data_IF_040328711934
#
_entry.id   IF_040328711934
#
_cell.length_a   1.000
_cell.length_b   1.000
_cell.length_c   1.000
_cell.angle_alpha   90.00
_cell.angle_beta   90.00
_cell.angle_gamma   90.00
#
_symmetry.space_group_name_H-M   'P 1'
#
loop_
_entity.id
_entity.type
_entity.pdbx_description
1 polymer ?
#
# COMPACT_ATOMS: atom_id res chain seq x y z
N UNK A 1 -10.80 11.67 -18.74
CA UNK A 1 -10.52 11.05 -18.43
C UNK A 1 -11.09 9.72 -18.31
N UNK A 2 -11.17 8.54 -18.45
CA UNK A 2 -11.75 7.21 -18.54
C UNK A 2 -10.61 6.29 -17.41
N UNK A 3 -11.16 5.90 -16.40
CA UNK A 3 -10.00 5.35 -15.37
C UNK A 3 -10.28 4.01 -14.92
N UNK A 4 -9.43 3.12 -15.22
CA UNK A 4 -9.88 1.72 -14.31
C UNK A 4 -8.80 2.10 -12.64
N UNK A 5 -10.14 1.74 -12.23
CA UNK A 5 -9.13 1.22 -10.57
C UNK A 5 -9.29 -0.17 -10.28
N UNK A 6 -8.32 -1.09 -10.31
CA UNK A 6 -8.17 -2.17 -10.01
C UNK A 6 -8.14 -2.10 -8.39
N UNK A 7 -9.01 -2.82 -7.12
CA UNK A 7 -8.86 -3.31 -5.53
C UNK A 7 -9.86 -1.61 -4.91
N UNK A 8 -10.50 -1.34 -5.97
CA UNK A 8 -11.62 0.01 -5.51
C UNK A 8 -12.36 -0.29 -4.12
N UNK A 9 -12.68 -1.58 -4.50
CA UNK A 9 -13.43 -1.86 -2.67
C UNK A 9 -12.29 -2.26 -1.70
N UNK A 10 -11.08 -1.61 -1.68
CA UNK A 10 -9.99 -1.69 -0.82
C UNK A 10 -9.75 -0.49 -0.32
N UNK A 11 -9.00 -0.28 0.97
CA UNK A 11 -9.18 1.45 2.07
C UNK A 11 -8.64 2.39 0.67
N UNK A 12 -7.33 2.75 0.30
CA UNK A 12 -6.24 2.76 -0.77
C UNK A 12 -7.13 2.98 -2.57
N UNK A 13 -7.56 1.89 -3.02
CA UNK A 13 -8.28 2.13 -4.32
C UNK A 13 -9.71 2.55 -3.72
N UNK A 14 -10.17 2.73 -2.65
CA UNK A 14 -11.96 3.40 -2.63
C UNK A 14 -12.02 4.93 -2.31
N UNK A 15 -10.59 4.93 -1.64
CA UNK A 15 -10.34 6.63 -1.88
C UNK A 15 -9.90 7.18 -3.16
N UNK A 16 -9.32 6.49 -3.53
CA UNK A 16 -9.10 6.88 -4.76
C UNK A 16 -10.05 7.06 -6.51
N UNK A 17 -10.73 5.87 -5.92
CA UNK A 17 -12.48 6.51 -6.97
C UNK A 17 -13.12 7.70 -6.69
N UNK A 18 -12.91 8.09 -5.19
CA UNK A 18 -14.08 9.27 -4.63
C UNK A 18 -13.18 10.20 -5.35
N UNK A 19 -12.13 10.40 -5.82
CA UNK A 19 -11.08 11.42 -5.95
C UNK A 19 -11.07 11.97 -7.22
N UNK A 20 -11.12 10.48 -8.51
CA UNK A 20 -11.16 10.62 -9.59
C UNK A 20 -12.69 11.48 -10.10
N UNK A 21 -13.56 10.82 -9.19
CA UNK A 21 -14.64 11.34 -9.35
C UNK A 21 -15.26 12.80 -9.13
N UNK A 22 -13.95 13.13 -7.49
CA UNK A 22 -14.77 14.41 -7.78
C UNK A 22 -13.57 15.05 -9.02
N UNK A 23 -12.89 14.52 -9.80
CA UNK A 23 -11.81 15.31 -10.61
C UNK A 23 -12.70 15.55 -11.87
N UNK A 24 -13.85 14.69 -12.29
CA UNK A 24 -14.70 14.49 -13.07
C UNK A 24 -14.45 13.29 -14.41
N UNK A 25 -13.18 12.11 -13.48
CA UNK A 25 -13.69 11.35 -14.34
C UNK A 25 -14.36 10.03 -14.27
N UNK A 26 -14.46 9.01 -15.70
CA UNK A 26 -15.47 8.38 -15.66
C UNK A 26 -14.49 7.30 -14.87
N UNK A 27 -14.84 6.33 -14.10
CA UNK A 27 -14.56 5.62 -13.33
C UNK A 27 -15.02 4.05 -13.42
N UNK A 28 -14.07 3.27 -13.84
CA UNK A 28 -14.59 1.89 -13.80
C UNK A 28 -13.17 1.12 -12.85
N UNK A 29 -14.18 0.23 -11.57
CA UNK A 29 -13.65 -0.34 -10.64
C UNK A 29 -13.76 -2.15 -10.68
N UNK A 30 -12.75 -2.40 -10.93
CA UNK A 30 -12.24 -3.63 -11.19
C UNK A 30 -11.84 -4.60 -9.50
N UNK A 31 -13.12 -5.49 -9.26
CA UNK A 31 -12.94 -5.85 -7.60
C UNK A 31 -13.24 -7.58 -7.49
N UNK A 32 -13.13 -7.81 -6.82
CA UNK A 32 -13.44 -9.45 -7.02
C UNK A 32 -14.84 -9.81 -5.98
N UNK A 33 -15.33 -8.65 -5.15
CA UNK A 33 -16.84 -8.98 -4.88
C UNK A 33 -17.79 -7.52 -5.25
N UNK A 34 -18.75 -7.76 -4.33
CA UNK A 34 -19.34 -6.35 -4.42
C UNK A 34 -19.63 -5.64 -3.78
N UNK A 35 -19.50 -4.14 -3.77
CA UNK A 35 -18.93 -3.20 -2.57
C UNK A 35 -19.89 -1.56 -3.26
N UNK A 36 -20.86 -2.31 -2.41
CA UNK A 36 -22.15 -1.01 -2.14
C UNK A 36 -21.75 0.43 -2.37
N UNK A 37 -20.91 0.42 -1.78
CA UNK A 37 -20.65 2.25 -1.37
C UNK A 37 -19.92 2.65 -3.05
N UNK A 38 -19.46 1.63 -4.13
CA UNK A 38 -18.95 1.94 -5.33
C UNK A 38 -19.70 1.91 -6.43
N UNK A 39 -21.03 1.75 -6.09
CA UNK A 39 -22.30 1.85 -6.75
C UNK A 39 -22.72 3.36 -6.57
N UNK A 40 -22.24 4.25 -7.43
CA UNK A 40 -22.93 5.91 -7.42
C UNK A 40 -22.64 6.30 -9.00
N UNK A 41 -23.34 7.25 -9.78
CA UNK A 41 -23.51 7.70 -11.14
C UNK A 41 -21.77 7.98 -10.76
N UNK A 42 -21.41 8.00 -12.18
CA UNK A 42 -20.02 7.69 -12.74
C UNK A 42 -18.66 6.70 -12.17
N UNK A 43 -19.67 5.91 -11.75
CA UNK A 43 -18.52 4.55 -11.27
C UNK A 43 -19.59 3.39 -12.37
N UNK A 44 -18.14 2.20 -13.18
CA UNK A 44 -18.55 1.07 -13.46
C UNK A 44 -18.17 0.23 -12.55
N UNK A 45 -18.98 -0.59 -11.96
CA UNK A 45 -18.40 -1.75 -11.04
C UNK A 45 -18.35 -3.13 -11.95
N UNK A 46 -16.67 -3.32 -12.21
CA UNK A 46 -16.52 -4.78 -12.72
C UNK A 46 -16.51 -5.92 -12.23
N UNK A 47 -16.89 -7.09 -11.41
CA UNK A 47 -16.42 -7.82 -10.68
C UNK A 47 -15.61 -9.11 -11.27
N UNK A 48 -14.13 -9.40 -10.82
CA UNK A 48 -13.65 -10.50 -11.47
C UNK A 48 -12.10 -10.32 -10.47
N UNK A 49 -11.61 -11.10 -10.85
CA UNK A 49 -9.72 -11.28 -10.43
C UNK A 49 -9.31 -11.01 -11.42
N UNK A 50 -8.11 -10.24 -10.56
CA UNK A 50 -7.24 -9.58 -11.57
C UNK A 50 -6.13 -10.93 -12.51
N UNK A 51 -6.38 -11.91 -11.52
CA UNK A 51 -5.27 -13.05 -12.47
C UNK A 51 -5.89 -13.91 -13.63
N UNK A 52 -7.44 -13.54 -13.68
CA UNK A 52 -7.83 -13.91 -14.55
C UNK A 52 -7.59 -12.92 -16.05
N UNK A 53 -7.28 -13.32 -17.05
CA UNK A 53 -7.18 -12.31 -17.91
C UNK A 53 -8.35 -11.86 -18.81
N UNK A 54 -9.44 -12.72 -18.70
CA UNK A 54 -10.73 -11.79 -19.50
C UNK A 54 -10.97 -11.32 -18.64
N UNK A 55 -11.47 -11.19 -16.97
CA UNK A 55 -11.66 -10.12 -16.55
C UNK A 55 -10.81 -8.62 -16.07
N UNK A 56 -9.33 -8.73 -16.66
CA UNK A 56 -8.62 -8.05 -16.99
C UNK A 56 -8.91 -7.47 -18.46
N UNK A 57 -9.11 -7.84 -19.21
CA UNK A 57 -9.57 -7.44 -20.74
C UNK A 57 -10.47 -6.97 -20.65
N UNK A 58 -11.92 -7.18 -19.92
CA UNK A 58 -13.13 -6.42 -19.80
C UNK A 58 -12.87 -5.50 -19.07
N UNK A 59 -12.08 -5.39 -17.53
CA UNK A 59 -11.95 -4.14 -16.79
C UNK A 59 -11.16 -2.88 -17.93
N UNK A 60 -10.00 -3.35 -18.99
CA UNK A 60 -9.18 -2.45 -19.42
C UNK A 60 -10.28 -1.33 -20.59
N UNK A 61 -11.20 -2.26 -20.94
CA UNK A 61 -11.67 -1.75 -21.99
C UNK A 61 -12.00 -0.15 -22.44
N UNK A 62 -11.67 0.47 -23.27
CA UNK A 62 -11.65 1.99 -23.20
C UNK A 62 -11.57 2.67 -22.23
N UNK A 63 -10.67 2.15 -21.48
CA UNK A 63 -9.78 2.79 -20.42
C UNK A 63 -8.26 3.55 -21.14
N UNK A 64 -8.53 4.97 -20.84
CA UNK A 64 -6.87 5.93 -20.95
C UNK A 64 -6.34 5.11 -20.19
N UNK A 65 -6.69 5.15 -18.55
CA UNK A 65 -5.59 5.61 -17.63
C UNK A 65 -5.86 4.17 -16.52
N UNK A 66 -5.12 3.54 -16.09
CA UNK A 66 -5.11 1.95 -15.29
C UNK A 66 -4.18 2.78 -13.94
N UNK A 67 -5.18 2.60 -12.98
CA UNK A 67 -4.09 2.66 -11.46
C UNK A 67 -4.65 1.34 -10.53
N UNK A 68 -3.31 0.73 -11.02
CA UNK A 68 -3.34 -0.75 -10.68
C UNK A 68 -3.18 -0.74 -8.69
N UNK A 69 -4.27 -0.61 -7.98
CA UNK A 69 -4.11 -0.55 -6.54
C UNK A 69 -4.24 -1.84 -6.06
N UNK A 70 -5.02 -3.24 -6.59
CA UNK A 70 -4.83 -4.00 -6.16
C UNK A 70 -4.08 -4.95 -6.10
N UNK A 71 -3.83 -5.66 -4.86
CA UNK A 71 -2.64 -6.53 -4.39
C UNK A 71 -3.46 -7.70 -3.18
N UNK A 72 -2.51 -8.54 -3.55
CA UNK A 72 -2.60 -9.84 -2.25
C UNK A 72 -1.70 -9.19 -1.44
N UNK A 73 -1.85 -8.43 0.17
CA UNK A 73 -1.19 -8.22 0.97
C UNK A 73 -1.12 -8.63 2.25
N UNK A 74 0.21 -8.88 2.99
CA UNK A 74 -0.27 -9.48 4.83
C UNK A 74 1.30 -10.72 4.19
N UNK A 75 1.54 -11.15 5.37
CA UNK A 75 2.73 -11.96 6.09
C UNK A 75 2.71 -13.37 6.03
N UNK A 76 1.25 -14.52 5.88
CA UNK A 76 0.89 -15.09 6.05
C UNK A 76 0.37 -15.99 4.69
N UNK A 77 0.54 -16.81 4.39
CA UNK A 77 -0.16 -17.26 3.27
C UNK A 77 0.57 -18.30 1.73
N UNK A 78 0.20 -18.94 1.26
CA UNK A 78 0.83 -19.74 -0.12
C UNK A 78 1.83 -18.81 -0.84
N UNK A 79 2.97 -19.07 -1.20
CA UNK A 79 3.28 -18.09 -1.98
C UNK A 79 2.61 -17.95 -3.65
N UNK A 80 1.98 -19.24 -3.94
CA UNK A 80 1.61 -19.24 -5.29
C UNK A 80 -0.07 -18.45 -4.96
N UNK A 81 -0.65 -17.89 -3.99
CA UNK A 81 -1.58 -16.88 -4.09
C UNK A 81 -1.23 -15.23 -4.21
N UNK A 82 0.03 -14.74 -3.56
CA UNK A 82 0.78 -13.88 -3.82
C UNK A 82 1.22 -13.80 -5.50
N UNK A 83 1.87 -14.86 -5.60
CA UNK A 83 2.03 -14.50 -7.08
C UNK A 83 0.92 -14.60 -7.95
N UNK A 84 -0.08 -15.47 -8.12
CA UNK A 84 -0.88 -15.14 -8.74
C UNK A 84 -2.07 -13.71 -8.88
N UNK A 85 -1.90 -13.36 -7.81
CA UNK A 85 -2.55 -11.81 -7.72
C UNK A 85 -1.86 -10.96 -8.07
N UNK A 86 -0.74 -10.91 -7.67
CA UNK A 86 0.34 -9.74 -7.58
C UNK A 86 1.46 -9.59 -8.79
N UNK A 87 2.12 -10.84 -9.49
CA UNK A 87 2.61 -11.08 -10.22
C UNK A 87 1.66 -11.53 -11.85
N UNK A 88 0.96 -12.41 -11.63
CA UNK A 88 0.01 -12.93 -12.98
C UNK A 88 -1.01 -11.48 -13.28
N UNK A 89 -1.63 -11.22 -12.10
CA UNK A 89 -2.62 -10.56 -12.13
C UNK A 89 -2.09 -8.67 -12.58
N UNK A 90 -0.82 -8.60 -12.38
CA UNK A 90 0.01 -7.43 -12.74
C UNK A 90 0.19 -7.40 -14.06
N UNK A 91 0.89 -8.54 -14.91
CA UNK A 91 1.12 -8.78 -16.02
C UNK A 91 -0.12 -8.80 -17.37
N UNK A 92 -1.54 -9.48 -16.49
CA UNK A 92 -2.73 -9.73 -17.16
C UNK A 92 -3.22 -8.01 -17.43
N UNK A 93 -3.29 -7.52 -16.39
CA UNK A 93 -3.41 -5.54 -16.42
C UNK A 93 -2.56 -5.19 -17.70
N UNK A 94 -1.18 -4.96 -17.41
CA UNK A 94 -0.33 -4.64 -18.46
C UNK A 94 -0.45 -4.90 -19.94
N UNK A 95 -0.94 -6.23 -20.00
CA UNK A 95 -1.24 -6.81 -21.83
C UNK A 95 -2.89 -6.25 -21.92
N UNK A 96 -3.66 -6.53 -20.61
CA UNK A 96 -4.83 -5.57 -21.45
C UNK A 96 -5.23 -4.37 -21.37
N UNK A 97 -4.14 -2.99 -20.36
CA UNK A 97 -4.07 -1.92 -21.17
C UNK A 97 -3.50 -1.88 -22.05
N UNK A 98 -2.62 -2.14 -22.39
CA UNK A 98 -2.02 -2.03 -23.69
C UNK A 98 -2.74 -2.18 -25.13
N UNK A 99 -3.51 -3.26 -24.58
CA UNK A 99 -4.11 -4.13 -25.95
C UNK A 99 -5.63 -3.14 -26.07
N UNK A 100 -6.14 -2.65 -25.06
CA UNK A 100 -7.47 -1.60 -24.70
C UNK A 100 -7.09 0.04 -25.46
N UNK A 101 -5.19 0.14 -25.76
CA UNK A 101 -5.48 1.36 -25.98
C UNK A 101 -4.93 2.48 -24.87
N UNK A 102 -4.96 2.03 -23.75
CA UNK A 102 -4.35 3.09 -22.51
C UNK A 102 -3.09 3.08 -22.95
N UNK A 103 -2.73 4.62 -22.14
CA UNK A 103 -1.48 5.53 -22.26
C UNK A 103 -0.49 5.74 -21.35
N UNK A 104 -1.74 5.40 -19.99
CA UNK A 104 -0.89 5.80 -18.96
C UNK A 104 -1.00 4.22 -17.63
N UNK A 105 -0.50 3.75 -16.80
CA UNK A 105 -0.58 2.82 -16.16
C UNK A 105 0.62 3.47 -14.56
N UNK A 106 -0.35 3.25 -13.78
CA UNK A 106 0.20 4.04 -12.18
C UNK A 106 -0.34 2.65 -11.38
N UNK A 107 1.20 1.85 -11.25
CA UNK A 107 1.41 0.71 -10.04
C UNK A 107 1.44 1.47 -8.58
N UNK A 108 0.59 0.83 -7.31
CA UNK A 108 0.71 1.18 -6.58
C UNK A 108 2.10 0.09 -5.91
N UNK A 109 2.86 0.08 -6.04
CA UNK A 109 4.02 -0.88 -5.37
C UNK A 109 4.11 -0.28 -3.81
N UNK A 110 5.18 -0.78 -2.88
CA UNK A 110 5.44 -0.80 -1.31
C UNK A 110 6.74 -0.26 -1.16
N UNK A 111 7.47 0.11 -0.19
CA UNK A 111 8.73 0.32 0.18
C UNK A 111 9.26 -1.15 0.31
N UNK A 112 8.66 -1.84 0.48
CA UNK A 112 9.26 -3.43 1.09
C UNK A 112 9.81 -4.04 -0.19
N UNK A 113 9.81 -3.35 -1.39
CA UNK A 113 10.31 -4.34 -2.64
C UNK A 113 11.75 -4.07 -2.73
N UNK A 114 12.46 -3.55 -1.61
CA UNK A 114 13.70 -2.78 -1.74
C UNK A 114 14.08 -2.91 -0.54
N UNK A 115 13.39 -3.68 0.37
CA UNK A 115 13.33 -3.94 1.89
C UNK A 115 14.31 -5.22 2.27
N UNK A 116 15.84 -4.99 2.50
CA UNK A 116 16.58 -6.17 2.23
C UNK A 116 16.95 -6.64 4.23
N UNK A 117 17.27 -6.38 4.67
CA UNK A 117 16.90 -6.12 6.53
C UNK A 117 17.70 -5.06 6.88
N UNK A 118 17.67 -5.03 8.20
CA UNK A 118 17.85 -3.63 8.83
C UNK A 118 17.62 -2.25 8.88
N UNK A 119 17.68 -1.41 9.30
CA UNK A 119 17.48 0.25 8.95
C UNK A 119 17.32 0.18 7.83
N UNK A 120 16.45 1.20 7.39
CA UNK A 120 15.79 2.22 6.28
C UNK A 120 15.88 3.51 6.71
N UNK A 121 17.32 4.45 6.40
CA UNK A 121 16.96 5.77 6.55
C UNK A 121 17.37 6.29 5.82
N UNK A 122 16.39 7.01 5.59
CA UNK A 122 16.51 8.30 3.85
C UNK A 122 16.54 8.03 2.81
N UNK A 123 16.43 6.36 2.58
CA UNK A 123 16.53 5.61 1.66
C UNK A 123 16.23 6.25 0.35
N UNK A 124 16.24 6.43 -0.82
CA UNK A 124 16.42 6.69 -2.08
C UNK A 124 16.01 5.42 -3.04
N UNK A 125 15.42 6.41 -4.64
CA UNK A 125 15.16 4.92 -5.58
C UNK A 125 16.14 4.47 -6.20
N UNK A 126 17.18 4.70 -6.09
CA UNK A 126 18.18 3.98 -6.59
C UNK A 126 18.83 2.80 -5.95
N UNK A 127 18.37 2.80 -4.85
CA UNK A 127 18.38 1.08 -3.81
C UNK A 127 18.37 0.08 -4.82
N UNK A 128 18.64 -0.73 -5.00
CA UNK A 128 18.85 -2.06 -5.81
C UNK A 128 17.78 -2.92 -5.20
N UNK A 129 17.02 -3.44 -6.25
CA UNK A 129 15.97 -4.58 -5.82
C UNK A 129 16.89 -5.95 -4.87
N UNK A 130 16.49 -6.02 -3.45
CA UNK A 130 17.79 -7.16 -2.86
C UNK A 130 17.37 -8.80 -3.55
N UNK A 131 18.65 -8.84 -3.20
CA UNK A 131 18.88 -10.62 -3.77
C UNK A 131 17.82 -11.89 -3.23
N UNK A 132 17.69 -11.54 -1.99
CA UNK A 132 16.83 -12.50 -1.19
C UNK A 132 15.48 -11.75 -0.27
N UNK A 133 14.10 -11.96 -0.45
CA UNK A 133 12.87 -11.65 0.62
C UNK A 133 12.88 -12.32 1.83
N UNK A 134 12.35 -11.61 2.43
CA UNK A 134 11.78 -11.86 3.78
C UNK A 134 10.17 -12.48 3.80
N UNK A 135 10.14 -12.10 2.81
CA UNK A 135 8.70 -12.00 2.60
C UNK A 135 7.95 -12.26 1.20
N UNK A 136 7.04 -13.26 1.30
CA UNK A 136 6.40 -13.58 0.08
C UNK A 136 5.72 -11.78 -1.00
N UNK A 137 5.48 -11.57 0.18
CA UNK A 137 4.87 -9.98 -0.45
C UNK A 137 6.01 -9.44 -1.26
N UNK A 138 6.38 -8.36 -0.47
CA UNK A 138 7.98 -8.00 -0.46
C UNK A 138 8.25 -8.83 -2.18
N UNK A 139 8.89 -10.02 -2.53
CA UNK A 139 9.46 -10.96 -3.23
C UNK A 139 8.20 -10.38 -4.60
N UNK A 140 7.08 -10.59 -4.33
CA UNK A 140 6.07 -10.57 -5.72
C UNK A 140 5.62 -8.84 -5.89
N UNK A 141 5.84 -8.05 -5.17
CA UNK A 141 5.55 -6.64 -5.24
C UNK A 141 7.05 -6.01 -6.29
N UNK A 142 7.69 -6.58 -5.94
CA UNK A 142 9.38 -6.31 -6.21
C UNK A 142 9.35 -6.89 -7.74
N UNK A 143 8.61 -8.26 -7.89
CA UNK A 143 8.59 -9.03 -9.46
C UNK A 143 7.72 -7.89 -9.85
N UNK A 144 6.75 -7.73 -9.51
CA UNK A 144 5.44 -7.23 -10.38
C UNK A 144 5.69 -5.56 -10.73
N UNK A 145 6.56 -4.79 -10.08
CA UNK A 145 7.28 -3.33 -9.83
C UNK A 145 8.22 -3.29 -11.30
N UNK A 146 9.01 -4.42 -11.26
CA UNK A 146 10.36 -4.86 -12.49
C UNK A 146 9.50 -4.95 -13.81
N UNK A 147 8.06 -6.13 -14.21
CA UNK A 147 7.10 -6.02 -14.68
C UNK A 147 6.95 -4.70 -15.68
N UNK A 148 6.42 -3.89 -14.58
CA UNK A 148 5.80 -2.44 -15.16
C UNK A 148 6.57 -1.35 -14.95
N UNK A 149 7.58 -1.60 -14.81
CA UNK A 149 8.76 -0.41 -15.01
C UNK A 149 9.64 -1.05 -16.41
N UNK A 150 9.45 -2.07 -16.82
CA UNK A 150 9.92 -2.45 -18.04
C UNK A 150 9.04 -2.51 -19.15
N UNK A 151 8.02 -2.29 -19.09
CA UNK A 151 6.96 -1.84 -19.71
C UNK A 151 6.65 -0.63 -20.67
N UNK A 152 7.36 0.48 -20.18
CA UNK A 152 7.15 2.14 -20.28
C UNK A 152 7.47 1.89 -21.77
N UNK A 153 6.88 2.65 -22.56
CA UNK A 153 7.47 2.40 -23.98
C UNK A 153 6.49 4.25 -24.35
N UNK A 154 7.17 4.75 -25.52
CA UNK A 154 7.08 5.98 -26.02
C UNK A 154 5.23 5.83 -26.12
N UNK A 155 4.16 4.89 -26.43
CA UNK A 155 3.23 4.34 -26.32
C UNK A 155 2.37 4.15 -25.47
N UNK A 156 2.93 4.19 -23.67
CA UNK A 156 2.56 3.04 -22.76
C UNK A 156 3.30 3.64 -21.73
N UNK A 157 3.12 4.79 -20.84
CA UNK A 157 3.80 5.31 -19.63
C UNK A 157 3.50 4.38 -18.88
N UNK A 158 4.36 3.84 -17.85
CA UNK A 158 4.71 3.41 -16.67
C UNK A 158 4.91 4.31 -15.49
N UNK A 159 4.33 4.48 -14.54
CA UNK A 159 5.05 4.62 -13.11
C UNK A 159 4.99 4.10 -12.02
N UNK A 160 5.77 3.85 -11.19
CA UNK A 160 5.30 2.78 -9.75
C UNK A 160 5.17 3.91 -8.56
N UNK A 161 4.08 3.72 -7.56
CA UNK A 161 4.53 4.40 -6.33
C UNK A 161 4.70 3.50 -4.85
N UNK A 162 5.10 3.89 -4.34
CA UNK A 162 5.82 3.08 -2.94
C UNK A 162 5.18 4.14 -1.09
N UNK A 163 3.98 3.82 -1.20
CA UNK A 163 3.57 4.34 -0.24
C UNK A 163 3.82 3.62 1.34
N UNK A 164 4.39 4.18 1.86
CA UNK A 164 4.67 3.41 3.02
C UNK A 164 3.85 3.81 4.54
N UNK A 165 3.00 2.42 4.89
CA UNK A 165 1.99 2.53 5.76
C UNK A 165 0.77 3.63 5.89
N UNK A 166 0.13 3.42 5.05
CA UNK A 166 -1.27 4.26 4.29
C UNK A 166 -1.86 4.12 5.58
N UNK A 167 -2.81 5.63 6.27
CA UNK A 167 -3.30 5.53 7.82
C UNK A 167 -4.74 6.38 7.14
N UNK A 168 -5.73 6.20 8.01
CA UNK A 168 -7.23 7.46 7.75
C UNK A 168 -8.10 6.56 7.74
N UNK A 169 -8.88 7.77 8.18
CA UNK A 169 -10.38 7.60 8.23
C UNK A 169 -10.84 6.88 7.02
N UNK A 170 -11.52 5.79 7.58
CA UNK A 170 -12.65 4.42 6.62
C UNK A 170 -11.86 3.02 6.97
N UNK A 171 -11.89 2.05 6.07
CA UNK A 171 -11.83 0.90 6.28
C UNK A 171 -10.27 0.44 5.79
N UNK A 172 -9.61 1.16 6.95
CA UNK A 172 -7.98 1.31 7.03
C UNK A 172 -7.50 -0.45 8.02
N UNK A 173 -6.75 -1.10 7.52
CA UNK A 173 -7.02 -2.22 7.85
C UNK A 173 -5.43 -2.04 8.99
N UNK A 174 -4.80 -1.26 8.87
CA UNK A 174 -3.61 -0.48 9.92
C UNK A 174 -3.88 -0.33 11.21
N UNK A 175 -4.87 0.79 10.94
CA UNK A 175 -5.18 1.80 11.97
C UNK A 175 -6.36 0.77 12.79
N UNK A 176 -7.65 0.03 12.30
CA UNK A 176 -7.99 -1.12 12.76
C UNK A 176 -7.43 -2.46 13.78
N UNK A 177 -6.15 -2.94 13.30
CA UNK A 177 -5.58 -3.62 13.95
C UNK A 177 -4.84 -3.20 14.88
N UNK A 178 -4.22 -1.65 15.37
CA UNK A 178 -3.82 -1.20 16.24
C UNK A 178 -4.75 -1.03 17.02
N UNK A 179 -6.02 -0.39 16.87
CA UNK A 179 -7.01 0.06 17.94
C UNK A 179 -7.63 -1.42 18.34
N UNK A 180 -7.69 -2.07 17.55
CA UNK A 180 -8.55 -3.65 18.23
C UNK A 180 -7.69 -4.05 19.21
N UNK A 181 -6.11 -4.44 19.13
CA UNK A 181 -5.26 -4.73 19.79
C UNK A 181 -4.36 -4.11 20.73
N UNK A 182 -4.97 -3.25 20.71
CA UNK A 182 -4.92 -1.81 21.31
C UNK A 182 -5.96 -1.72 22.64
N UNK A 183 -7.40 -1.79 22.57
CA UNK A 183 -8.39 -2.02 23.43
C UNK A 183 -8.41 -3.21 23.94
N UNK A 184 -7.77 -4.57 23.43
CA UNK A 184 -8.17 -5.58 23.81
C UNK A 184 -6.14 -6.07 24.80
N UNK A 185 -5.64 -4.66 25.10
CA UNK A 185 -4.74 -4.70 26.00
C UNK A 185 -3.48 -5.93 25.53
N UNK A 186 -3.33 -6.00 24.26
CA UNK A 186 -2.51 -6.89 23.93
C UNK A 186 -1.01 -6.34 23.44
N UNK A 187 -1.06 -4.79 22.69
CA UNK A 187 0.02 -4.31 22.24
C UNK A 187 1.40 -4.24 23.07
N UNK A 188 2.33 -4.38 23.04
CA UNK A 188 3.88 -4.23 23.71
C UNK A 188 4.50 -3.65 23.15
N UNK A 189 5.46 -2.52 23.64
CA UNK A 189 7.11 -2.16 22.43
C UNK A 189 7.94 -3.14 23.07
N UNK A 190 8.07 -3.41 21.76
CA UNK A 190 9.51 -4.35 21.86
C UNK A 190 10.76 -3.71 21.94
N UNK A 191 11.12 -4.01 22.98
CA UNK A 191 12.36 -3.59 23.23
C UNK A 191 12.58 -1.76 23.71
N UNK A 192 13.67 -1.64 24.07
CA UNK A 192 13.79 0.05 24.42
C UNK A 192 13.88 0.81 23.24
N UNK A 193 13.86 0.12 22.15
CA UNK A 193 13.46 0.78 20.43
C UNK A 193 12.42 1.80 20.53
N UNK A 194 12.73 3.07 19.62
CA UNK A 194 11.92 3.81 19.36
C UNK A 194 12.30 4.54 17.85
N UNK A 195 12.15 3.68 16.93
CA UNK A 195 12.88 3.92 15.40
C UNK A 195 11.90 4.79 15.08
N UNK A 196 12.70 5.91 14.17
CA UNK A 196 11.96 6.26 13.33
C UNK A 196 11.13 5.75 12.12
N UNK A 197 10.05 5.89 11.71
CA UNK A 197 9.26 5.31 10.40
C UNK A 197 8.43 6.59 9.87
N UNK A 198 8.63 6.58 8.48
CA UNK A 198 7.43 7.44 7.88
C UNK A 198 6.35 6.80 7.67
N UNK A 199 5.31 7.46 7.27
CA UNK A 199 3.84 6.88 7.16
C UNK A 199 3.31 7.75 6.12
N UNK A 200 2.12 7.49 5.66
CA UNK A 200 1.31 8.80 4.89
C UNK A 200 -0.12 8.00 5.07
N UNK A 201 -0.38 9.54 4.96
CA UNK A 201 -2.26 9.85 5.02
C UNK A 201 -2.89 9.60 4.02
N UNK A 202 -4.07 9.13 4.05
CA UNK A 202 -4.98 8.22 2.97
C UNK A 202 -5.23 9.43 1.97
N UNK A 203 -5.19 11.11 2.49
CA UNK A 203 -5.57 11.60 1.04
C UNK A 203 -4.26 11.93 0.45
N UNK A 204 -3.11 12.06 0.92
CA UNK A 204 -1.42 12.32 0.25
C UNK A 204 -1.43 11.38 -0.74
N UNK A 205 -1.65 10.04 -0.15
CA UNK A 205 -1.51 8.48 -1.18
C UNK A 205 -2.33 8.83 -2.29
N UNK A 206 -3.53 9.14 -1.82
CA UNK A 206 -4.26 9.32 -3.15
C UNK A 206 -3.90 10.40 -4.13
N UNK A 207 -3.65 11.34 -3.65
CA UNK A 207 -3.02 12.55 -4.36
C UNK A 207 -1.87 12.33 -5.21
N UNK A 208 -1.07 11.50 -4.38
CA UNK A 208 0.32 11.01 -5.25
C UNK A 208 -0.43 10.22 -6.75
N UNK A 209 -0.78 9.50 -6.70
CA UNK A 209 -1.72 8.95 -7.60
C UNK A 209 -2.30 9.54 -8.89
N UNK A 210 -2.52 10.71 -7.82
CA UNK A 210 -3.76 11.60 -9.25
C UNK A 210 -2.07 12.30 -10.08
N UNK A 211 -1.66 13.25 -9.26
CA UNK A 211 -0.46 13.69 -9.29
C UNK A 211 0.52 12.73 -10.40
N UNK A 212 0.68 11.56 -10.21
CA UNK A 212 1.18 10.73 -11.10
C UNK A 212 0.62 10.50 -12.35
N UNK A 213 -0.83 10.52 -12.11
CA UNK A 213 -1.14 10.07 -13.83
C UNK A 213 -1.24 11.83 -14.57
N UNK A 214 -1.47 12.74 -14.09
CA UNK A 214 -1.21 14.24 -14.10
C UNK A 214 -0.17 14.29 -14.81
N UNK A 215 1.16 13.90 -14.42
CA UNK A 215 2.44 13.92 -14.94
C UNK A 215 2.89 13.35 -16.37
N UNK A 216 2.27 12.20 -15.95
CA UNK A 216 2.91 11.04 -16.94
C UNK A 216 2.61 11.16 -18.38
N UNK A 217 3.92 11.11 -18.93
CA UNK A 217 3.58 11.03 -20.51
C UNK A 217 5.05 10.34 -20.91
N UNK A 218 4.83 10.11 -22.41
CA UNK A 218 5.90 9.81 -22.68
C UNK A 218 7.84 10.15 -22.62
N UNK A 219 7.35 11.41 -22.45
CA UNK A 219 8.95 12.19 -22.03
C UNK A 219 8.68 12.76 -20.92
N UNK A 220 7.78 12.41 -19.77
CA UNK A 220 8.00 12.93 -18.86
C UNK A 220 9.26 12.40 -17.60
N UNK A 221 9.69 13.11 -16.66
CA UNK A 221 10.98 12.43 -16.28
C UNK A 221 10.37 11.53 -15.03
N UNK A 222 9.00 11.22 -14.44
CA UNK A 222 8.58 10.11 -14.25
C UNK A 222 8.12 9.05 -14.91
N UNK A 223 8.28 9.39 -15.88
CA UNK A 223 7.61 7.70 -16.92
C UNK A 223 9.13 6.78 -16.78
N UNK A 224 8.73 5.43 -16.66
CA UNK A 224 9.53 4.67 -16.54
C UNK A 224 10.57 4.04 -14.92
N UNK A 225 9.75 5.38 -14.26
CA UNK A 225 10.48 5.25 -12.69
C UNK A 225 9.42 4.78 -11.53
N UNK A 226 9.95 4.53 -10.18
CA UNK A 226 9.32 4.36 -9.00
C UNK A 226 9.96 5.62 -8.08
N UNK A 227 8.79 5.59 -7.31
CA UNK A 227 8.84 7.03 -6.24
C UNK A 227 8.15 6.51 -4.82
N UNK A 228 9.17 6.79 -3.40
CA UNK A 228 8.66 6.89 -2.82
C UNK A 228 7.54 7.74 -2.12
N UNK A 229 6.56 7.45 -1.52
CA UNK A 229 5.49 8.27 -1.16
C UNK A 229 5.23 8.37 0.33
N UNK A 230 5.12 9.56 0.69
CA UNK A 230 5.61 10.02 2.49
C UNK A 230 4.84 11.12 3.34
N UNK A 231 4.56 11.13 4.09
CA UNK A 231 4.66 12.74 4.98
C UNK A 231 5.92 13.75 4.68
N UNK A 232 6.79 12.83 4.66
CA UNK A 232 8.30 13.24 4.95
C UNK A 232 8.58 14.45 6.36
N UNK A 233 7.97 13.34 7.20
CA UNK A 233 7.66 13.81 8.67
C UNK A 233 8.00 12.53 9.35
N UNK A 234 9.26 11.78 9.37
CA UNK A 234 9.43 10.65 9.73
C UNK A 234 9.69 11.00 11.50
N UNK A 235 8.67 10.19 12.38
CA UNK A 235 8.58 10.03 13.89
C UNK A 235 9.19 8.39 14.42
N UNK A 236 8.75 8.65 15.77
CA UNK A 236 9.43 7.48 16.54
C UNK A 236 7.63 6.28 16.39
N UNK A 237 7.98 5.23 15.84
CA UNK A 237 6.79 4.29 15.85
C UNK A 237 5.70 4.04 16.37
N UNK A 238 5.99 4.33 17.87
CA UNK A 238 5.43 3.92 19.38
C UNK A 238 4.79 5.25 19.66
N UNK A 239 5.43 6.12 18.87
CA UNK A 239 4.77 7.63 19.25
C UNK A 239 3.43 7.58 17.75
N UNK A 240 3.79 7.46 16.79
CA UNK A 240 2.69 7.00 15.98
C UNK A 240 1.71 6.35 16.06
N UNK A 241 1.89 5.03 16.68
CA UNK A 241 1.34 4.14 17.08
C UNK A 241 -0.43 4.33 18.56
N UNK A 242 0.76 5.31 19.04
CA UNK A 242 0.09 5.84 20.67
C UNK A 242 -0.99 7.26 20.18
N UNK A 243 -0.47 7.56 18.69
CA UNK A 243 -1.39 8.95 18.49
C UNK A 243 -2.61 8.34 17.87
N UNK A 244 -2.77 7.18 16.77
CA UNK A 244 -3.58 6.52 16.66
C UNK A 244 -4.17 5.77 17.42
N UNK A 245 -4.28 5.19 18.60
CA UNK A 245 -4.80 4.75 20.12
C UNK A 245 -5.90 5.83 20.50
N UNK A 246 -4.84 7.23 21.01
CA UNK A 246 -5.24 8.33 21.44
C UNK A 246 -6.80 9.01 20.30
N UNK A 247 -6.40 8.78 19.14
CA UNK A 247 -7.60 9.64 17.99
C UNK A 247 -8.68 8.57 18.24
N UNK A 248 -8.44 7.12 18.39
CA UNK A 248 -9.34 6.16 19.06
C UNK A 248 -10.15 6.17 20.37
N UNK A 249 -9.38 6.65 21.12
CA UNK A 249 -9.60 6.95 22.56
C UNK A 249 -9.34 5.97 23.85
N UNK A 250 -8.60 5.09 23.11
CA UNK A 250 -7.93 3.85 23.72
C UNK A 250 -6.49 4.90 24.57
N UNK A 251 -6.10 3.94 25.56
CA UNK A 251 -5.14 4.53 26.58
C UNK A 251 -3.60 4.00 25.29
N UNK A 252 -2.25 4.48 26.11
CA UNK A 252 -1.21 4.41 25.46
C UNK A 252 -0.39 3.15 25.74
N UNK A 253 0.11 2.52 24.25
CA UNK A 253 1.12 1.39 24.89
C UNK A 253 2.43 1.39 25.99
N UNK A 254 2.25 1.25 26.94
CA UNK A 254 3.39 1.69 28.12
C UNK A 254 4.12 0.43 28.15
N UNK A 255 3.59 -0.67 27.87
CA UNK A 255 4.12 -1.96 28.37
C UNK A 255 5.20 -3.07 27.74
N UNK A 256 6.48 -2.99 28.36
CA UNK A 256 7.62 -3.45 27.11
C UNK A 256 7.27 -5.15 26.96
N UNK A 257 8.35 -5.75 25.82
CA UNK A 257 8.93 -6.82 25.99
C UNK A 257 10.64 -7.03 25.37
N UNK A 258 11.57 -7.62 26.18
CA UNK A 258 12.68 -7.46 25.19
C UNK A 258 12.26 -8.17 23.33
N UNK A 259 13.63 -7.98 23.11
CA UNK A 259 13.02 -8.50 21.68
C UNK A 259 13.35 -9.55 21.42
N UNK A 260 14.78 -10.34 22.03
CA UNK A 260 14.92 -11.80 22.23
C UNK A 260 13.47 -12.43 22.44
N UNK A 261 12.92 -12.18 23.99
CA UNK A 261 11.70 -13.01 23.56
C UNK A 261 10.54 -12.51 22.53
N UNK A 262 10.72 -11.42 22.24
CA UNK A 262 9.24 -11.34 21.25
C UNK A 262 9.82 -11.80 19.81
N UNK A 263 11.11 -11.78 19.67
CA UNK A 263 11.24 -12.91 18.11
C UNK A 263 11.31 -14.64 18.50
N UNK A 264 11.02 -14.82 19.75
CA UNK A 264 11.51 -15.99 19.97
C UNK A 264 10.18 -16.93 20.00
N UNK A 265 9.22 -16.15 20.27
CA UNK A 265 7.55 -16.31 20.62
C UNK A 265 7.32 -15.73 18.85
N UNK A 266 7.76 -14.82 18.38
CA UNK A 266 7.52 -15.20 16.98
C UNK A 266 7.77 -16.46 16.29
N UNK A 267 8.77 -16.86 16.53
CA UNK A 267 9.20 -18.38 15.59
C UNK A 267 8.65 -18.62 15.98
N UNK A 268 8.01 -19.21 17.52
CA UNK A 268 7.09 -20.31 17.72
C UNK A 268 5.84 -20.24 17.22
N UNK A 269 5.40 -18.89 17.37
CA UNK A 269 3.95 -19.08 16.71
C UNK A 269 3.82 -19.58 14.70
N UNK A 270 4.47 -18.87 14.41
CA UNK A 270 4.90 -19.23 13.02
C UNK A 270 5.23 -21.13 12.70
N UNK A 271 5.85 -21.31 13.46
CA UNK A 271 5.98 -23.00 13.66
C UNK A 271 4.41 -23.44 13.70
N UNK A 272 4.35 -23.58 14.80
CA UNK A 272 2.89 -23.95 15.09
C UNK A 272 2.05 -23.62 14.29
N UNK A 273 1.41 -22.53 13.58
CA UNK A 273 1.06 -22.21 12.96
C UNK A 273 1.03 -23.26 11.33
N UNK A 274 1.98 -23.14 11.17
CA UNK A 274 2.83 -24.06 9.50
C UNK A 274 2.27 -25.69 10.21
N UNK A 275 2.40 -26.23 11.04
CA UNK A 275 2.45 -27.32 11.38
C UNK A 275 0.47 -27.45 11.74
N UNK A 276 -0.18 -26.86 12.61
CA UNK A 276 -1.52 -26.47 12.40
C UNK A 276 -2.00 -26.52 11.09
N UNK A 277 -1.66 -25.99 10.00
CA UNK A 277 -2.34 -25.41 8.76
C UNK A 277 -3.05 -24.86 8.70
N UNK A 278 -3.11 -23.77 9.85
CA UNK A 278 -3.98 -22.54 10.10
C UNK A 278 -3.47 -21.45 8.93
N UNK A 279 -4.35 -21.21 8.31
CA UNK A 279 -4.38 -20.26 7.12
C UNK A 279 -4.23 -18.64 7.00
N UNK A 280 -5.11 -18.53 8.80
CA UNK A 280 -5.17 -17.13 9.18
C UNK A 280 -3.77 -16.99 9.55
N UNK A 281 -3.23 -15.19 9.50
CA UNK A 281 -1.89 -14.40 10.19
C UNK A 281 -1.83 -14.96 11.55
N UNK A 282 -0.51 -15.61 12.23
CA UNK A 282 -0.23 -15.59 13.62
C UNK A 282 -0.52 -14.27 14.35
N UNK A 283 -0.46 -13.85 15.12
CA UNK A 283 -0.59 -12.68 15.73
C UNK A 283 0.32 -11.75 15.88
N UNK A 284 1.58 -12.75 16.02
CA UNK A 284 2.80 -11.67 16.02
C UNK A 284 3.80 -13.19 14.81
N UNK A 285 4.90 -12.52 14.24
CA UNK A 285 5.40 -12.90 13.35
C UNK A 285 6.99 -12.12 13.55
N UNK A 286 8.04 -12.87 13.13
CA UNK A 286 9.33 -12.48 12.96
C UNK A 286 9.78 -11.18 12.37
N UNK A 287 9.08 -11.46 11.13
CA UNK A 287 8.80 -9.89 10.34
C UNK A 287 7.77 -8.80 11.05
N UNK A 288 6.94 -9.20 11.99
CA UNK A 288 6.70 -7.90 12.24
C UNK A 288 7.74 -7.20 13.91
N UNK A 289 7.98 -7.69 14.22
CA UNK A 289 8.95 -8.38 15.06
C UNK A 289 9.90 -7.29 14.58
N UNK A 290 11.02 -7.03 13.19
CA UNK A 290 11.46 -6.48 13.11
C UNK A 290 11.39 -5.54 12.00
N UNK A 291 9.81 -5.22 11.47
CA UNK A 291 9.23 -3.89 11.14
C UNK A 291 9.31 -2.66 12.58
N UNK A 292 8.76 -3.93 13.52
CA UNK A 292 8.83 -2.70 15.06
C UNK A 292 10.06 -2.21 15.44
N UNK A 293 11.15 -2.68 15.02
CA UNK A 293 12.25 -2.74 15.64
C UNK A 293 13.32 -1.81 15.00
N UNK A 294 13.38 -1.56 13.58
CA UNK A 294 14.13 -1.02 12.55
C UNK A 294 13.25 0.20 11.96
N UNK A 295 14.30 0.99 11.74
CA UNK A 295 14.01 1.92 10.92
C UNK A 295 13.23 2.20 9.35
N UNK A 296 12.29 3.27 8.65
CA UNK A 296 11.72 2.89 8.01
C UNK A 296 10.83 4.38 7.25
N UNK A 297 11.74 4.90 6.62
CA UNK A 297 12.00 6.62 6.74
C UNK A 297 12.85 6.40 5.22
N UNK A 298 11.80 7.37 3.95
CA UNK A 298 12.40 7.42 2.42
C UNK A 298 12.36 9.08 2.26
N UNK A 299 13.69 8.82 1.52
CA UNK A 299 13.56 10.50 0.82
C UNK A 299 12.82 10.83 -0.29
N UNK A 300 11.61 11.61 -0.05
CA UNK A 300 10.38 11.76 -1.13
C UNK A 300 10.76 13.08 -1.91
N UNK A 301 12.70 13.54 -2.03
CA UNK A 301 12.72 14.53 -2.97
C UNK A 301 12.53 14.11 -4.58
N UNK A 302 12.80 13.20 -5.12
CA UNK A 302 12.24 12.58 -6.22
C UNK A 302 11.04 13.00 -6.61
N UNK A 303 10.08 12.59 -5.38
CA UNK A 303 8.24 12.68 -6.39
C UNK A 303 8.09 14.08 -5.82
N UNK A 304 8.96 14.90 -5.29
CA UNK A 304 8.72 16.68 -4.88
C UNK A 304 8.88 17.10 -6.35
N UNK A 305 10.08 16.29 -6.68
CA UNK A 305 10.76 17.31 -7.86
C UNK A 305 9.75 16.58 -9.50
N UNK A 306 9.42 16.25 -9.69
CA UNK A 306 8.77 15.05 -10.48
C UNK A 306 7.27 14.87 -10.25
N UNK A 307 6.90 14.78 -9.79
CA UNK A 307 5.43 14.79 -9.60
C UNK A 307 4.90 16.13 -9.10
N UNK A 308 5.45 16.92 -8.54
CA UNK A 308 5.25 18.12 -7.47
C UNK A 308 4.20 17.46 -5.96
N UNK A 309 4.76 16.60 -5.62
CA UNK A 309 3.89 15.51 -4.67
C UNK A 309 4.43 17.04 -2.99
N UNK A 310 3.36 17.16 -2.78
CA UNK A 310 3.30 17.76 -1.34
C UNK A 310 2.29 16.93 -0.82
N UNK A 311 3.17 16.67 0.57
CA UNK A 311 1.37 16.36 1.55
C UNK A 311 0.71 17.68 1.99
N UNK A 312 -0.60 17.47 1.91
CA UNK A 312 -1.24 18.07 2.09
C UNK A 312 -2.01 18.70 3.77
N UNK A 313 -1.63 16.98 4.10
CA UNK A 313 -2.28 17.04 5.29
C UNK A 313 -1.27 16.70 6.52
N UNK A 314 -1.54 17.51 7.45
CA UNK A 314 0.08 16.83 8.35
C UNK A 314 -0.62 15.67 9.44
N UNK A 315 0.12 15.07 9.98
CA UNK A 315 0.15 14.11 11.06
C UNK A 315 -0.90 14.04 12.25
N UNK A 316 -0.72 15.59 12.79
CA UNK A 316 -1.63 16.29 13.62
C UNK A 316 -3.17 16.20 13.13
N UNK A 317 -3.28 16.79 11.88
CA UNK A 317 -4.13 16.76 11.11
C UNK A 317 -4.96 15.57 11.14
N UNK A 318 -4.26 14.73 10.17
CA UNK A 318 -4.83 13.55 9.69
C UNK A 318 -5.41 12.75 11.17
N UNK A 319 -4.99 12.57 12.51
CA UNK A 319 -5.13 12.24 13.79
C UNK A 319 -6.28 12.83 13.94
N UNK A 320 -6.44 14.34 13.75
CA UNK A 320 -7.88 15.06 14.13
C UNK A 320 -8.81 14.54 13.39
N UNK A 321 -8.86 14.66 12.22
CA UNK A 321 -9.90 13.54 11.32
C UNK A 321 -10.17 12.33 11.78
N UNK A 322 -8.69 11.62 11.99
CA UNK A 322 -9.43 10.35 12.15
C UNK A 322 -10.37 9.99 13.41
N UNK A 323 -10.14 11.10 14.56
CA UNK A 323 -10.54 11.07 15.65
C UNK A 323 -12.54 11.43 15.72
N UNK A 324 -12.38 12.23 14.69
CA UNK A 324 -13.73 12.86 14.32
C UNK A 324 -14.65 11.19 13.75
N UNK A 325 -13.79 10.62 12.66
CA UNK A 325 -14.51 9.61 11.77
C UNK A 325 -14.20 8.69 12.95
N UNK A 326 -13.96 8.57 13.75
CA UNK A 326 -14.49 7.67 15.12
C UNK A 326 -15.79 7.42 15.86
N UNK A 327 -15.73 8.94 16.17
CA UNK A 327 -17.27 9.80 16.76
C UNK A 327 -18.26 9.37 15.59
N UNK A 328 -18.16 9.44 13.93
CA UNK A 328 -19.30 9.06 13.35
C UNK A 328 -19.17 7.45 13.19
N UNK A 329 -18.72 6.57 13.29
CA UNK A 329 -18.82 5.06 13.31
C UNK A 329 -19.15 4.17 14.84
#
# INVERSE_FOLDING_TARGET
>A
MKALVTGGGGFLGGALVELLLSKGAAVRSLARGEYPRLVKPGVECVQGDIADPAAAALACQGCDTVFHVAAKVGMWGRYRDFHATNVTGTANLLAAAKAAGASRFIFTSSPSVIYAAGDAEGVKENVPYPARFDSHYAKTKAAAEQLVLAENSPRFSTISLRPHLVWGPGRDHLVSRIVSQGKAGKLRRIGGFNKLIDTTYIDDAVMAHWLAAEKLSPDAACAGKAYFISQGDPRPNWDIINMILAAAGAGPVIKTIPYTAAYAAAAFMETAWRLAQITTEPPLTRFVVQQLTTAHWFDISAARRDLGYKPGVTIEQGMKNLSHWFKTV
#
